data_IF_621268557668
#
_entry.id   IF_621268557668
#
_cell.length_a   1.000
_cell.length_b   1.000
_cell.length_c   1.000
_cell.angle_alpha   90.00
_cell.angle_beta   90.00
_cell.angle_gamma   90.00
#
_symmetry.space_group_name_H-M   'P 1'
#
loop_
_entity.id
_entity.type
_entity.pdbx_description
1 polymer ?
#
# COMPACT_ATOMS: atom_id res chain seq x y z
N UNK A 1 22.92 -2.70 -0.27
CA UNK A 1 22.97 -2.01 -1.66
C UNK A 1 21.70 -2.45 -2.27
N UNK A 2 20.86 -3.21 -2.08
CA UNK A 2 19.36 -3.27 -2.69
C UNK A 2 18.63 -3.45 -1.25
N UNK A 3 17.51 -2.92 -1.12
CA UNK A 3 16.42 -3.20 -0.25
C UNK A 3 15.55 -4.42 -0.55
N UNK A 4 15.82 -4.59 -1.85
CA UNK A 4 14.73 -5.70 -2.39
C UNK A 4 15.73 -6.88 -2.58
N UNK A 5 16.93 -7.26 -2.18
CA UNK A 5 17.56 -7.67 -2.14
C UNK A 5 17.72 -9.40 -1.38
N UNK A 6 18.56 -9.49 -1.00
CA UNK A 6 18.64 -11.19 -0.07
C UNK A 6 18.49 -10.69 1.27
N UNK A 7 18.68 -9.63 1.83
CA UNK A 7 18.53 -9.09 3.24
C UNK A 7 17.71 -7.74 3.26
N UNK A 8 16.76 -7.63 3.24
CA UNK A 8 15.94 -6.33 3.25
C UNK A 8 16.55 -5.03 4.46
N UNK A 9 16.56 -5.42 5.56
CA UNK A 9 17.49 -5.07 6.51
C UNK A 9 18.61 -3.56 6.59
N UNK A 10 18.55 -2.54 6.38
CA UNK A 10 19.32 -1.49 5.87
C UNK A 10 18.75 -0.57 5.41
N UNK A 11 19.64 0.87 4.76
CA UNK A 11 18.96 1.92 4.44
C UNK A 11 19.97 2.25 2.54
N UNK A 12 19.28 2.40 2.08
CA UNK A 12 19.45 2.52 0.39
C UNK A 12 19.01 3.49 -0.39
N UNK A 13 19.01 3.61 -1.99
CA UNK A 13 18.16 4.15 -2.48
C UNK A 13 16.70 3.30 -2.90
N UNK A 14 15.90 4.11 -2.91
CA UNK A 14 14.71 3.28 -3.26
C UNK A 14 13.95 3.09 -4.94
N UNK A 15 13.89 1.93 -5.36
CA UNK A 15 13.11 1.96 -6.71
C UNK A 15 11.76 2.78 -6.73
N UNK A 16 11.92 2.97 -8.10
CA UNK A 16 10.47 3.59 -8.30
C UNK A 16 9.73 3.54 -9.82
N UNK A 17 8.21 3.23 -9.74
CA UNK A 17 8.12 3.08 -11.31
C UNK A 17 8.16 4.13 -12.12
N UNK A 18 8.61 4.25 -12.76
CA UNK A 18 9.42 5.40 -13.48
C UNK A 18 10.20 5.10 -14.60
N UNK A 19 9.65 5.60 -16.10
CA UNK A 19 9.82 5.22 -17.17
C UNK A 19 11.35 5.67 -17.36
N UNK A 20 12.26 5.74 -18.50
CA UNK A 20 13.44 6.02 -18.63
C UNK A 20 13.27 7.49 -19.23
N UNK A 21 11.92 8.19 -19.44
CA UNK A 21 11.99 9.43 -19.58
C UNK A 21 11.07 10.27 -18.48
N UNK A 22 11.86 9.62 -17.17
CA UNK A 22 10.95 10.50 -16.24
C UNK A 22 9.32 10.31 -16.20
N UNK A 23 8.35 9.80 -16.62
CA UNK A 23 7.31 9.49 -16.87
C UNK A 23 7.22 8.26 -15.68
N UNK A 24 5.31 8.78 -14.77
CA UNK A 24 5.00 7.38 -13.76
C UNK A 24 4.80 5.97 -15.05
N UNK A 25 5.23 4.58 -14.75
CA UNK A 25 5.33 3.93 -15.22
C UNK A 25 4.08 2.77 -14.42
N UNK A 26 3.03 2.86 -15.03
CA UNK A 26 1.38 2.41 -14.33
C UNK A 26 1.23 0.92 -14.84
N UNK A 27 0.30 0.45 -14.15
CA UNK A 27 -0.40 -0.86 -15.50
C UNK A 27 -1.12 -0.07 -16.12
N UNK A 28 -1.28 0.71 -16.62
CA UNK A 28 -2.35 1.32 -17.54
C UNK A 28 -1.26 1.60 -18.80
N UNK A 29 -0.08 2.30 -18.28
CA UNK A 29 0.81 2.36 -19.67
C UNK A 29 1.51 0.82 -19.95
N UNK A 30 1.72 0.17 -18.63
CA UNK A 30 3.01 -0.83 -18.71
C UNK A 30 1.67 -1.92 -19.79
N UNK A 31 0.59 -2.39 -19.68
CA UNK A 31 -0.49 -3.12 -20.26
C UNK A 31 -1.57 -3.01 -20.71
N UNK A 32 -2.51 -1.63 -20.61
CA UNK A 32 -3.62 -1.21 -21.64
C UNK A 32 -3.24 -0.61 -22.56
N UNK A 33 -2.01 0.36 -22.30
CA UNK A 33 -1.76 1.40 -23.60
C UNK A 33 -1.51 0.23 -25.03
N UNK A 34 -1.16 -0.97 -24.82
CA UNK A 34 -0.34 -1.44 -25.62
C UNK A 34 -1.45 -2.26 -26.13
N UNK A 35 -2.30 -3.15 -25.27
CA UNK A 35 -3.59 -4.34 -25.19
C UNK A 35 -5.14 -3.26 -25.90
N UNK A 36 -5.15 -1.86 -25.88
CA UNK A 36 -6.60 -1.35 -25.87
C UNK A 36 -6.70 -1.15 -27.55
N UNK A 37 -5.34 -1.49 -28.38
CA UNK A 37 -6.07 -1.15 -29.82
C UNK A 37 -6.39 -2.56 -30.43
N UNK A 38 -6.76 -3.68 -29.87
CA UNK A 38 -6.94 -4.93 -29.86
C UNK A 38 -8.69 -4.96 -30.01
N UNK A 39 -9.11 -5.15 -31.19
CA UNK A 39 -10.37 -5.34 -31.45
C UNK A 39 -11.48 -6.19 -30.58
N UNK A 40 -10.54 -7.05 -29.73
CA UNK A 40 -10.67 -8.16 -28.52
C UNK A 40 -10.89 -7.41 -27.50
N UNK A 41 -11.00 -6.57 -27.32
CA UNK A 41 -10.62 -5.87 -26.17
C UNK A 41 -11.49 -4.19 -26.20
N UNK A 42 -12.57 -4.22 -24.92
CA UNK A 42 -12.85 -3.27 -24.65
C UNK A 42 -12.91 -2.53 -23.61
N UNK A 43 -12.79 -1.27 -23.27
CA UNK A 43 -12.84 -0.60 -22.21
C UNK A 43 -13.36 0.63 -22.37
N UNK A 44 -14.24 0.53 -20.98
CA UNK A 44 -15.50 1.44 -20.24
C UNK A 44 -15.01 2.05 -19.52
N UNK A 45 -14.77 3.18 -19.70
CA UNK A 45 -14.22 4.63 -18.48
C UNK A 45 -15.29 5.12 -18.10
N UNK A 46 -15.53 5.62 -16.51
CA UNK A 46 -16.72 6.24 -16.12
C UNK A 46 -17.71 5.64 -15.72
N UNK A 47 -17.22 3.97 -15.49
CA UNK A 47 -18.19 2.70 -15.33
C UNK A 47 -18.14 2.39 -13.66
N UNK A 48 -19.53 2.88 -13.09
CA UNK A 48 -18.98 1.77 -11.87
C UNK A 48 -20.29 1.01 -11.78
N UNK A 49 -19.40 -0.09 -11.45
CA UNK A 49 -19.81 -1.44 -11.26
C UNK A 49 -20.72 -1.70 -10.15
N UNK A 50 -22.37 -1.68 -10.22
CA UNK A 50 -23.29 -1.90 -9.47
C UNK A 50 -22.57 -3.43 -8.12
N UNK A 51 -23.50 -4.33 -9.18
CA UNK A 51 -23.19 -5.77 -8.90
C UNK A 51 -22.74 -6.81 -9.86
N UNK A 52 -22.59 -8.23 -9.43
CA UNK A 52 -21.87 -9.51 -10.34
C UNK A 52 -23.56 -9.95 -10.43
N UNK A 53 -23.97 -10.26 -11.31
CA UNK A 53 -25.29 -11.13 -11.50
C UNK A 53 -25.30 -12.46 -11.94
N UNK A 54 -25.51 -13.16 -10.76
CA UNK A 54 -25.52 -15.06 -10.72
C UNK A 54 -26.73 -16.00 -11.31
N UNK A 55 -26.50 -16.74 -11.97
CA UNK A 55 -27.52 -18.11 -12.11
C UNK A 55 -27.27 -19.07 -11.28
N UNK A 56 -28.07 -19.00 -9.61
CA UNK A 56 -27.58 -20.03 -8.63
C UNK A 56 -26.57 -19.68 -8.58
N UNK A 57 -25.28 -20.69 -8.57
CA UNK A 57 -23.82 -19.81 -8.15
C UNK A 57 -23.05 -19.55 -8.99
N UNK A 58 -23.52 -19.02 -10.50
CA UNK A 58 -22.46 -19.07 -11.48
C UNK A 58 -22.77 -17.36 -11.56
N UNK A 59 -21.82 -17.17 -12.16
CA UNK A 59 -21.72 -15.91 -12.11
C UNK A 59 -21.70 -15.41 -13.58
N UNK A 60 -22.81 -14.86 -14.13
CA UNK A 60 -22.89 -14.91 -15.45
C UNK A 60 -22.88 -13.35 -15.90
N UNK A 61 -22.64 -12.52 -15.29
CA UNK A 61 -22.39 -11.13 -15.78
C UNK A 61 -21.99 -9.62 -14.68
N UNK A 62 -21.84 -8.82 -15.33
CA UNK A 62 -21.90 -7.40 -13.94
C UNK A 62 -22.66 -6.66 -14.49
N UNK A 63 -23.64 -5.96 -13.89
CA UNK A 63 -24.32 -4.73 -13.95
C UNK A 63 -23.51 -3.49 -13.27
N UNK A 64 -23.46 -2.42 -14.42
CA UNK A 64 -22.69 -1.54 -14.09
C UNK A 64 -23.94 0.28 -14.57
N UNK A 65 -23.38 1.21 -14.52
CA UNK A 65 -23.97 2.45 -14.84
C UNK A 65 -22.67 3.41 -15.45
N UNK A 66 -22.53 4.48 -16.36
CA UNK A 66 -21.91 4.72 -17.20
C UNK A 66 -22.20 6.42 -16.83
N UNK A 67 -21.29 7.32 -16.77
CA UNK A 67 -21.36 8.64 -16.09
C UNK A 67 -22.68 8.46 -14.93
N UNK A 68 -23.12 9.78 -15.15
CA UNK A 68 -24.07 10.00 -13.95
C UNK A 68 -25.34 9.25 -14.32
N UNK A 69 -25.80 8.74 -14.85
CA UNK A 69 -26.83 7.69 -15.22
C UNK A 69 -27.53 7.00 -14.36
N UNK A 70 -28.75 6.73 -14.22
CA UNK A 70 -28.99 5.09 -13.22
C UNK A 70 -29.47 4.25 -13.98
N UNK A 71 -29.76 4.44 -15.31
CA UNK A 71 -29.53 3.28 -15.90
C UNK A 71 -28.36 2.21 -16.09
N UNK A 72 -28.78 0.84 -15.87
CA UNK A 72 -27.71 0.00 -15.46
C UNK A 72 -27.68 -1.01 -16.82
N UNK A 73 -26.83 -1.37 -17.23
CA UNK A 73 -25.85 -2.07 -18.29
C UNK A 73 -26.39 -3.53 -17.80
N UNK A 74 -26.16 -4.02 -18.65
CA UNK A 74 -25.85 -5.51 -18.31
C UNK A 74 -24.53 -5.99 -18.84
N UNK A 75 -23.37 -6.62 -18.63
CA UNK A 75 -22.18 -7.22 -19.62
C UNK A 75 -22.62 -8.10 -19.31
N UNK A 76 -22.58 -9.20 -19.58
CA UNK A 76 -23.07 -10.89 -20.00
C UNK A 76 -21.11 -11.66 -19.66
N UNK A 77 -21.30 -12.18 -19.10
CA UNK A 77 -19.88 -12.86 -19.29
C UNK A 77 -20.31 -14.78 -19.97
N UNK A 78 -19.45 -15.23 -20.83
CA UNK A 78 -19.58 -16.68 -20.68
C UNK A 78 -19.07 -17.58 -20.53
N UNK A 79 -17.75 -16.84 -20.07
CA UNK A 79 -16.42 -17.69 -19.42
C UNK A 79 -16.20 -17.62 -17.76
N UNK A 80 -16.05 -16.12 -17.14
CA UNK A 80 -15.53 -16.04 -15.90
C UNK A 80 -16.07 -14.03 -15.75
N UNK A 81 -16.22 -13.65 -14.77
CA UNK A 81 -15.81 -12.34 -14.23
C UNK A 81 -15.17 -12.60 -13.43
N UNK A 82 -13.88 -11.15 -13.33
CA UNK A 82 -13.11 -11.32 -13.06
C UNK A 82 -13.16 -10.16 -11.87
N UNK A 83 -13.25 -9.67 -10.89
CA UNK A 83 -12.74 -9.19 -10.01
C UNK A 83 -11.90 -8.56 -9.32
N UNK A 84 -11.54 -7.11 -9.88
CA UNK A 84 -10.14 -6.56 -9.53
C UNK A 84 -10.29 -5.22 -8.88
N UNK A 85 -11.26 -4.63 -8.10
CA UNK A 85 -12.11 -3.54 -7.04
C UNK A 85 -11.17 -3.17 -6.27
N UNK A 86 -9.77 -3.92 -5.55
CA UNK A 86 -9.02 -3.80 -4.98
C UNK A 86 -9.88 -4.26 -3.67
N UNK A 87 -8.40 -4.28 -2.35
CA UNK A 87 -8.97 -4.28 -1.11
C UNK A 87 -9.85 -3.65 -0.42
N UNK A 88 -10.61 -2.74 -0.97
CA UNK A 88 -12.19 -1.95 -0.43
C UNK A 88 -12.86 -2.33 -1.88
N UNK A 89 -12.87 -2.08 -3.20
CA UNK A 89 -14.04 -2.16 -4.10
C UNK A 89 -14.47 -3.57 -4.24
N UNK A 90 -13.57 -4.53 -3.62
CA UNK A 90 -14.14 -6.20 -4.28
C UNK A 90 -14.79 -6.61 -3.31
N UNK A 91 -14.63 -6.37 -1.67
CA UNK A 91 -15.54 -6.79 -1.02
C UNK A 91 -16.81 -6.37 -0.60
N UNK A 92 -17.20 -5.07 -1.03
CA UNK A 92 -17.64 -4.18 -1.42
C UNK A 92 -19.07 -4.63 -2.41
N UNK A 93 -18.64 -4.70 -3.95
CA UNK A 93 -18.83 -5.31 -4.99
C UNK A 93 -19.52 -6.80 -4.48
N UNK A 94 -18.87 -7.40 -4.00
CA UNK A 94 -19.36 -9.29 -3.62
C UNK A 94 -20.37 -8.86 -2.33
N UNK A 95 -20.14 -8.30 -1.82
CA UNK A 95 -21.16 -8.18 -0.55
C UNK A 95 -22.72 -7.36 -1.12
N UNK A 96 -22.85 -6.58 -1.82
CA UNK A 96 -24.03 -5.95 -3.06
C UNK A 96 -24.62 -6.90 -3.69
N UNK A 97 -23.33 -7.80 -4.08
CA UNK A 97 -24.04 -8.81 -5.28
C UNK A 97 -24.68 -10.33 -4.31
N UNK A 98 -24.76 -10.11 -2.94
CA UNK A 98 -25.04 -11.46 -2.33
C UNK A 98 -24.16 -12.73 -1.78
N UNK A 99 -22.83 -12.08 -1.74
CA UNK A 99 -21.43 -12.87 -1.52
C UNK A 99 -21.19 -12.75 -0.48
N UNK A 100 -21.41 -13.07 0.66
CA UNK A 100 -20.72 -12.49 1.77
C UNK A 100 -21.17 -12.80 3.50
N UNK A 101 -21.06 -11.89 4.40
CA UNK A 101 -21.58 -12.80 5.85
C UNK A 101 -22.78 -12.55 5.31
N UNK A 102 -23.44 -13.55 6.21
CA UNK A 102 -25.62 -13.89 5.54
C UNK A 102 -26.09 -12.61 6.54
N UNK A 103 -25.52 -12.20 8.13
CA UNK A 103 -26.01 -12.10 8.79
C UNK A 103 -26.24 -9.90 8.46
N UNK A 104 -24.97 -9.90 8.14
CA UNK A 104 -24.98 -8.40 7.09
C UNK A 104 -25.96 -8.27 6.12
N UNK A 105 -25.71 -9.40 5.31
CA UNK A 105 -27.10 -9.10 4.06
C UNK A 105 -28.08 -9.35 4.42
N UNK A 106 -29.02 -9.64 5.24
CA UNK A 106 -30.00 -9.77 5.76
C UNK A 106 -30.25 -8.91 6.03
N UNK A 107 -29.44 -7.83 7.09
CA UNK A 107 -29.78 -6.87 7.59
C UNK A 107 -29.94 -5.24 6.89
N UNK A 108 -29.51 -5.89 5.70
CA UNK A 108 -29.41 -4.85 4.65
C UNK A 108 -30.78 -5.08 3.12
N UNK A 109 -31.42 -6.17 3.90
CA UNK A 109 -32.35 -7.01 2.56
C UNK A 109 -31.86 -7.23 1.47
N UNK A 110 -30.24 -7.66 1.20
CA UNK A 110 -30.15 -8.22 0.58
C UNK A 110 -29.58 -9.59 0.29
N UNK A 111 -30.42 -10.28 -1.16
CA UNK A 111 -30.91 -11.35 -0.72
C UNK A 111 -29.19 -12.33 -0.97
N UNK A 112 -29.09 -13.36 -0.31
CA UNK A 112 -28.08 -13.88 0.43
C UNK A 112 -27.97 -15.04 -1.64
N UNK A 113 -26.96 -15.03 -2.03
CA UNK A 113 -26.63 -15.72 -2.93
C UNK A 113 -25.82 -16.50 -2.35
N UNK A 114 -24.95 -16.67 -1.35
CA UNK A 114 -23.74 -17.59 -0.65
C UNK A 114 -23.52 -16.60 0.57
N UNK A 115 -23.84 -17.49 1.45
CA UNK A 115 -22.22 -17.56 2.77
C UNK A 115 -21.18 -17.21 2.56
N UNK A 116 -20.58 -16.22 3.03
CA UNK A 116 -19.21 -16.41 2.92
C UNK A 116 -18.38 -15.39 4.05
N UNK A 117 -18.10 -15.76 5.05
CA UNK A 117 -18.46 -15.40 6.42
C UNK A 117 -16.58 -14.36 6.44
N UNK A 118 -15.83 -14.50 5.47
CA UNK A 118 -14.55 -13.94 5.04
C UNK A 118 -14.49 -13.01 4.31
N UNK A 119 -15.67 -12.49 3.46
CA UNK A 119 -15.63 -11.67 2.99
C UNK A 119 -15.76 -10.32 3.13
N UNK A 120 -15.03 -9.28 3.10
CA UNK A 120 -14.72 -7.85 4.00
C UNK A 120 -14.02 -8.02 5.53
N UNK A 121 -13.78 -8.96 5.58
CA UNK A 121 -12.85 -9.00 6.77
C UNK A 121 -11.36 -8.95 6.60
N UNK A 122 -10.60 -9.30 8.10
CA UNK A 122 -8.80 -8.93 7.78
C UNK A 122 -8.04 -8.23 6.65
N UNK A 123 -9.21 -7.37 6.97
CA UNK A 123 -8.51 -5.78 5.87
C UNK A 123 -7.19 -5.38 7.34
N UNK A 124 -6.53 -5.55 6.23
CA UNK A 124 -4.73 -5.12 6.67
C UNK A 124 -4.44 -3.80 6.29
N UNK A 125 -3.67 -3.10 6.78
CA UNK A 125 -3.09 -1.81 5.83
C UNK A 125 -1.71 -1.10 6.87
N UNK A 126 -0.85 -0.77 6.15
CA UNK A 126 0.36 -0.33 6.28
C UNK A 126 0.23 0.80 7.37
N UNK A 127 0.19 0.95 8.40
CA UNK A 127 0.09 3.00 9.42
C UNK A 127 1.44 3.51 9.73
N UNK A 128 1.62 4.36 8.86
CA UNK A 128 2.91 5.28 8.90
C UNK A 128 2.56 6.56 10.08
N UNK A 129 4.04 7.10 10.43
CA UNK A 129 3.74 8.47 10.73
C UNK A 129 5.41 9.11 9.95
N UNK A 130 5.24 10.37 10.44
CA UNK A 130 6.92 11.43 9.61
C UNK A 130 7.04 12.12 10.70
N UNK A 131 8.73 11.67 11.41
CA UNK A 131 9.50 12.42 11.85
C UNK A 131 9.98 13.72 10.86
N UNK A 132 9.67 15.26 11.26
CA UNK A 132 10.32 16.27 11.06
C UNK A 132 11.59 16.48 11.22
N UNK A 133 12.80 17.14 10.74
CA UNK A 133 13.82 18.10 11.24
C UNK A 133 14.01 18.95 10.40
N UNK A 134 14.30 20.31 11.11
CA UNK A 134 14.30 21.28 9.94
C UNK A 134 16.69 21.19 9.55
N UNK A 135 16.59 21.38 8.34
CA UNK A 135 17.78 21.34 7.77
C UNK A 135 18.65 22.44 7.89
N UNK A 136 19.94 22.39 8.40
CA UNK A 136 20.96 23.52 8.75
C UNK A 136 21.66 23.78 7.70
N UNK A 137 21.32 23.40 6.70
CA UNK A 137 22.10 23.54 4.82
C UNK A 137 20.84 23.50 4.05
N UNK A 138 21.07 24.19 2.81
CA UNK A 138 20.15 24.49 1.96
C UNK A 138 20.08 23.58 0.79
N UNK A 139 20.20 22.38 1.19
CA UNK A 139 20.53 21.33 0.46
C UNK A 139 19.02 20.33 -0.22
N UNK A 140 18.30 20.73 0.58
CA UNK A 140 16.49 20.14 1.02
C UNK A 140 15.82 20.93 -0.11
N UNK A 141 14.98 19.86 -0.89
CA UNK A 141 13.78 20.32 -1.92
C UNK A 141 12.83 21.78 -1.58
N UNK A 142 13.02 22.30 -0.73
CA UNK A 142 12.43 23.21 0.18
C UNK A 142 12.09 24.28 -1.09
N UNK A 143 13.01 25.10 -1.85
CA UNK A 143 12.75 25.87 -2.86
C UNK A 143 12.21 25.38 -4.25
N UNK A 144 12.09 24.14 -4.85
CA UNK A 144 11.43 23.37 -5.65
C UNK A 144 9.55 23.97 -5.08
N UNK A 145 9.81 23.68 -3.94
CA UNK A 145 8.38 24.11 -3.40
C UNK A 145 7.64 25.58 -3.65
N UNK A 146 8.63 26.62 -3.78
CA UNK A 146 8.50 28.14 -3.99
C UNK A 146 7.56 28.06 -5.82
N UNK A 147 6.43 28.58 -5.68
CA UNK A 147 5.55 28.87 -6.67
C UNK A 147 6.42 29.10 -8.50
N UNK A 148 7.39 30.10 -7.95
CA UNK A 148 7.58 30.98 -9.21
C UNK A 148 9.06 29.65 -9.86
N UNK A 149 9.93 28.99 -9.23
CA UNK A 149 10.43 27.89 -9.45
C UNK A 149 9.95 26.61 -9.75
N UNK A 150 8.39 26.66 -9.93
CA UNK A 150 7.60 25.10 -10.04
C UNK A 150 7.49 25.20 -12.16
N UNK A 151 7.40 26.38 -12.73
CA UNK A 151 7.34 26.24 -14.15
C UNK A 151 8.81 26.20 -14.97
N UNK A 152 10.04 26.65 -14.16
CA UNK A 152 11.12 25.89 -14.80
C UNK A 152 11.13 23.85 -14.63
N UNK A 153 11.54 23.78 -13.76
CA UNK A 153 11.11 22.18 -13.01
C UNK A 153 9.85 21.77 -13.94
N UNK A 154 8.53 22.16 -14.35
CA UNK A 154 7.75 21.39 -15.13
C UNK A 154 8.56 21.12 -16.34
N UNK A 155 8.82 22.75 -16.90
CA UNK A 155 9.59 22.83 -18.37
C UNK A 155 10.94 21.77 -18.67
N UNK A 156 11.79 21.62 -17.73
CA UNK A 156 12.76 20.69 -17.83
C UNK A 156 12.12 19.15 -17.91
N UNK A 157 11.03 19.06 -17.53
CA UNK A 157 10.63 17.40 -16.59
C UNK A 157 9.68 17.46 -18.24
N UNK A 158 9.31 18.36 -18.89
CA UNK A 158 8.13 18.68 -20.10
C UNK A 158 9.17 17.59 -20.98
N UNK A 159 10.13 18.83 -21.44
CA UNK A 159 10.93 18.90 -23.13
C UNK A 159 12.12 17.64 -22.63
N UNK A 160 12.81 17.52 -21.52
CA UNK A 160 13.77 16.52 -21.22
C UNK A 160 13.21 15.25 -20.60
N UNK A 161 12.83 15.30 -20.00
CA UNK A 161 11.99 14.20 -18.65
C UNK A 161 12.96 13.77 -18.19
N UNK A 162 13.86 14.67 -17.15
CA UNK A 162 14.85 14.66 -16.34
C UNK A 162 14.41 15.79 -15.44
N UNK A 163 15.14 16.10 -14.56
CA UNK A 163 15.04 16.97 -13.35
C UNK A 163 14.13 16.36 -11.70
N UNK A 164 13.84 17.43 -11.33
CA UNK A 164 13.22 17.30 -10.03
C UNK A 164 11.29 16.44 -10.18
N UNK A 165 11.34 17.69 -11.51
CA UNK A 165 9.48 16.67 -12.16
C UNK A 165 9.40 15.33 -12.46
N UNK A 166 10.90 14.83 -12.06
CA UNK A 166 11.29 13.10 -12.80
C UNK A 166 10.88 12.12 -11.72
N UNK A 167 11.55 12.82 -10.66
CA UNK A 167 10.70 12.04 -9.15
C UNK A 167 9.99 11.90 -8.61
N UNK A 168 9.92 11.13 -7.12
CA UNK A 168 8.63 10.76 -6.70
C UNK A 168 9.14 11.17 -5.74
N UNK A 169 10.46 12.14 -5.12
CA UNK A 169 10.75 12.46 -3.60
C UNK A 169 11.11 12.11 -2.48
N UNK A 170 10.83 10.81 -2.75
CA UNK A 170 10.93 9.23 -1.83
C UNK A 170 12.77 8.98 -2.34
N UNK A 171 13.88 9.38 -2.07
CA UNK A 171 14.89 9.00 -3.00
C UNK A 171 15.85 8.28 -2.07
N UNK A 172 15.51 8.21 -0.81
CA UNK A 172 16.46 6.86 -0.31
C UNK A 172 15.03 6.34 1.17
N UNK A 173 15.35 5.25 1.61
CA UNK A 173 14.58 4.11 2.57
C UNK A 173 15.39 3.82 3.33
N UNK A 174 14.89 2.65 3.82
CA UNK A 174 15.36 1.52 4.69
C UNK A 174 14.46 0.52 5.50
N UNK A 175 14.96 -0.67 5.88
CA UNK A 175 14.15 -1.69 6.93
C UNK A 175 14.85 -1.57 7.69
N UNK A 176 14.37 -1.50 9.12
CA UNK A 176 14.68 -1.87 10.60
C UNK A 176 14.14 -3.20 11.41
N UNK A 177 14.59 -3.64 12.07
CA UNK A 177 14.03 -4.48 13.32
C UNK A 177 14.30 -3.84 14.25
N UNK A 178 13.11 -4.14 14.89
CA UNK A 178 13.24 -2.39 16.21
C UNK A 178 13.99 -3.64 17.52
N UNK A 179 13.25 -5.13 17.69
CA UNK A 179 13.42 -5.75 18.40
C UNK A 179 14.20 -7.63 18.23
N UNK A 180 15.00 -8.49 18.90
CA UNK A 180 15.03 -9.53 18.45
C UNK A 180 13.85 -10.55 18.14
N UNK A 181 12.64 -10.47 19.10
CA UNK A 181 11.51 -10.98 18.64
C UNK A 181 11.08 -11.34 17.00
N UNK A 182 10.88 -10.53 16.67
CA UNK A 182 11.38 -10.64 14.96
C UNK A 182 11.84 -11.15 14.08
N UNK A 183 11.02 -12.00 12.98
CA UNK A 183 12.04 -12.65 12.32
C UNK A 183 12.56 -11.72 10.90
N UNK A 184 11.72 -11.07 10.65
CA UNK A 184 11.59 -10.06 9.63
C UNK A 184 12.06 -8.48 10.21
N UNK A 185 11.87 -7.41 9.66
CA UNK A 185 12.34 -5.99 9.46
C UNK A 185 10.80 -5.62 9.77
N UNK A 186 10.42 -5.16 10.90
CA UNK A 186 9.17 -4.37 11.49
C UNK A 186 8.73 -2.99 11.39
N UNK A 187 9.18 -2.54 10.91
CA UNK A 187 9.58 -0.88 10.25
C UNK A 187 10.49 -0.64 9.30
N UNK A 188 9.49 -0.13 8.01
CA UNK A 188 10.36 0.45 7.00
C UNK A 188 10.23 2.33 7.13
N UNK A 189 11.10 2.50 6.38
CA UNK A 189 11.56 3.99 6.25
C UNK A 189 11.32 4.41 4.95
N UNK A 190 11.13 5.74 4.71
CA UNK A 190 11.27 6.39 3.24
C UNK A 190 11.06 7.93 4.01
N UNK A 191 12.83 8.15 3.33
CA UNK A 191 13.30 9.56 3.64
C UNK A 191 12.78 10.57 2.56
N UNK A 192 12.36 11.71 2.89
CA UNK A 192 12.04 12.65 2.06
C UNK A 192 12.82 13.88 2.46
N UNK A 193 13.59 14.36 1.54
CA UNK A 193 14.22 16.09 1.48
C UNK A 193 13.82 17.24 1.37
N UNK A 194 12.58 17.09 2.02
CA UNK A 194 11.40 18.47 2.50
C UNK A 194 10.64 18.09 3.66
N UNK A 195 10.40 19.06 4.26
CA UNK A 195 9.45 19.06 5.71
C UNK A 195 7.60 19.35 5.05
N UNK A 196 6.75 18.31 4.84
CA UNK A 196 5.92 19.19 3.80
C UNK A 196 4.53 17.85 5.08
N UNK A 197 3.78 18.80 5.54
CA UNK A 197 2.44 17.90 5.61
C UNK A 197 1.61 16.98 4.86
N UNK A 198 0.96 15.91 5.17
CA UNK A 198 0.66 14.56 4.18
C UNK A 198 -0.26 15.02 3.59
N UNK A 199 -1.18 16.64 4.21
CA UNK A 199 -2.16 16.92 2.94
C UNK A 199 -1.44 17.58 2.00
N UNK A 200 -0.06 18.16 2.01
CA UNK A 200 0.24 19.20 0.68
C UNK A 200 0.48 20.45 1.20
N UNK A 201 -0.18 20.83 2.31
CA UNK A 201 0.55 21.89 3.00
C UNK A 201 1.62 22.35 3.46
N UNK A 202 2.14 23.48 3.69
CA UNK A 202 3.56 24.02 3.44
C UNK A 202 3.55 24.83 4.78
N UNK A 203 3.45 23.72 6.14
CA UNK A 203 3.66 24.12 7.27
C UNK A 203 4.88 24.37 7.40
N UNK A 204 5.88 24.25 7.09
CA UNK A 204 7.13 24.19 7.40
C UNK A 204 7.85 24.91 5.81
N UNK A 205 8.52 26.66 6.34
CA UNK A 205 9.02 27.65 5.22
C UNK A 205 10.38 27.28 5.63
N UNK A 206 10.91 26.52 5.08
CA UNK A 206 12.17 26.65 5.66
C UNK A 206 12.79 25.44 5.24
N UNK A 207 14.64 25.04 5.45
CA UNK A 207 15.02 23.78 4.53
C UNK A 207 14.68 22.58 5.44
N UNK A 208 14.38 21.46 5.47
CA UNK A 208 13.91 20.71 6.28
C UNK A 208 13.86 19.39 5.33
N UNK A 209 13.89 17.93 6.11
CA UNK A 209 13.63 16.74 5.63
C UNK A 209 12.85 15.72 6.66
N UNK A 210 12.04 14.61 6.86
CA UNK A 210 11.40 13.72 6.85
C UNK A 210 11.78 12.66 7.17
N UNK A 211 11.58 11.59 8.30
CA UNK A 211 12.05 10.20 8.02
C UNK A 211 10.17 9.59 8.44
N UNK A 212 9.48 9.37 6.75
CA UNK A 212 8.61 8.47 7.28
C UNK A 212 8.91 6.88 7.80
N UNK A 213 8.28 6.53 8.92
CA UNK A 213 8.21 5.26 9.35
C UNK A 213 6.80 4.76 9.45
N UNK A 214 6.59 3.62 8.95
CA UNK A 214 5.59 2.53 9.75
C UNK A 214 5.89 0.99 9.62
N UNK A 215 4.55 0.53 10.53
CA UNK A 215 4.73 -1.11 10.64
C UNK A 215 4.15 -1.75 9.59
N UNK A 216 4.98 -2.55 9.23
CA UNK A 216 5.19 -3.61 7.84
C UNK A 216 4.57 -4.75 8.31
N UNK A 217 4.21 -5.21 9.78
CA UNK A 217 3.23 -6.44 10.26
C UNK A 217 2.60 -6.53 11.29
N UNK A 218 1.90 -5.10 11.69
CA UNK A 218 0.90 -5.04 12.24
C UNK A 218 -0.23 -6.26 12.50
N UNK A 219 -0.21 -6.73 13.76
CA UNK A 219 -1.31 -7.90 13.69
C UNK A 219 -2.88 -7.34 13.76
N UNK A 220 -2.85 -5.97 13.92
CA UNK A 220 -4.55 -5.22 14.12
C UNK A 220 -5.36 -5.60 12.81
N UNK A 221 -6.15 -6.08 13.12
CA UNK A 221 -7.73 -6.58 11.66
C UNK A 221 -8.80 -5.65 11.83
N UNK A 222 -8.92 -5.39 10.69
CA UNK A 222 -9.92 -4.41 10.36
C UNK A 222 -11.48 -5.06 9.65
N UNK A 223 -12.04 -4.40 8.88
CA UNK A 223 -13.31 -5.01 7.96
C UNK A 223 -13.66 -3.94 7.07
N UNK A 224 -14.40 -4.45 6.30
CA UNK A 224 -15.21 -3.59 5.30
C UNK A 224 -16.53 -4.40 5.39
N UNK A 225 -17.69 -3.26 5.22
CA UNK A 225 -19.23 -3.87 5.37
C UNK A 225 -19.77 -2.78 4.56
N UNK A 226 -20.76 -3.42 3.30
CA UNK A 226 -21.51 -2.40 2.86
C UNK A 226 -22.86 -1.64 3.99
N UNK A 227 -23.33 -0.30 3.57
CA UNK A 227 -24.26 0.22 4.49
C UNK A 227 -25.66 0.16 4.05
N UNK A 228 -25.73 -0.41 2.35
CA UNK A 228 -26.33 -0.57 1.28
C UNK A 228 -26.68 -0.67 -0.12
N UNK A 229 -27.85 -0.98 -0.35
CA UNK A 229 -27.93 -1.40 -1.97
C UNK A 229 -27.00 -0.39 -2.40
N UNK A 230 -27.14 0.54 -2.69
CA UNK A 230 -26.89 1.59 -3.40
C UNK A 230 -25.30 1.66 -4.08
N UNK A 231 -24.63 1.37 -5.01
CA UNK A 231 -23.47 1.38 -4.73
C UNK A 231 -22.11 2.72 -5.24
N UNK A 232 -23.05 4.02 -4.80
CA UNK A 232 -22.99 5.33 -4.97
C UNK A 232 -22.45 5.35 -3.24
N UNK A 233 -23.16 5.01 -2.45
CA UNK A 233 -22.94 4.94 -1.37
C UNK A 233 -21.65 3.88 -0.74
N UNK A 234 -20.30 4.91 -0.14
CA UNK A 234 -19.11 4.09 0.05
C UNK A 234 -19.66 3.25 1.35
N UNK A 235 -18.99 2.18 1.63
CA UNK A 235 -18.77 1.14 2.36
C UNK A 235 -18.18 1.57 4.21
N UNK A 236 -18.94 1.21 5.14
CA UNK A 236 -18.03 0.88 6.50
C UNK A 236 -16.71 0.29 6.65
N UNK A 237 -15.92 1.18 6.89
CA UNK A 237 -14.39 0.76 6.44
C UNK A 237 -13.94 1.19 8.01
N UNK A 238 -13.63 -0.11 8.54
CA UNK A 238 -12.77 0.10 10.02
C UNK A 238 -11.41 -0.58 9.80
N UNK A 239 -10.24 -0.10 9.96
CA UNK A 239 -8.97 -0.87 10.00
C UNK A 239 -8.66 -1.51 11.29
N UNK A 240 -9.10 -0.84 12.38
CA UNK A 240 -9.37 -1.10 13.43
C UNK A 240 -7.51 -0.68 13.98
N UNK A 241 -6.88 0.56 13.22
CA UNK A 241 -5.32 0.47 13.55
C UNK A 241 -5.49 0.87 15.37
N UNK A 242 -4.07 0.08 15.78
CA UNK A 242 -3.96 0.16 17.11
C UNK A 242 -4.76 -0.32 18.14
N UNK A 243 -5.25 -1.64 17.69
CA UNK A 243 -6.13 -2.56 18.48
C UNK A 243 -4.98 -3.65 19.08
N UNK A 244 -4.02 -3.71 18.69
CA UNK A 244 -2.72 -4.54 19.36
C UNK A 244 -1.37 -4.11 20.50
N UNK A 245 -1.49 -4.51 21.52
CA UNK A 245 -0.31 -3.54 21.82
C UNK A 245 1.13 -3.74 21.00
N UNK A 246 1.00 -4.48 20.62
CA UNK A 246 2.39 -5.18 19.64
C UNK A 246 2.56 -3.37 18.65
N UNK A 247 1.39 -2.96 18.33
CA UNK A 247 1.61 -1.52 17.34
C UNK A 247 2.04 -0.25 17.94
N UNK A 248 1.18 -0.25 19.29
CA UNK A 248 2.10 0.75 20.14
C UNK A 248 3.53 0.80 20.13
N UNK A 249 4.02 -0.57 21.10
CA UNK A 249 5.18 -1.03 20.99
C UNK A 249 6.29 -0.47 19.56
N UNK A 250 5.38 -1.04 18.24
CA UNK A 250 6.51 -0.79 17.45
C UNK A 250 6.86 0.90 16.98
N UNK A 251 5.60 1.63 16.90
CA UNK A 251 5.25 3.27 16.67
C UNK A 251 6.48 3.52 17.96
N UNK A 252 6.31 3.59 19.39
CA UNK A 252 7.51 3.90 20.14
C UNK A 252 8.74 3.86 20.15
N UNK A 253 8.92 2.22 19.56
CA UNK A 253 10.51 2.04 19.46
C UNK A 253 11.30 2.70 18.14
N UNK A 254 10.01 2.83 16.88
CA UNK A 254 10.29 3.50 15.77
C UNK A 254 11.14 5.04 15.79
N UNK A 255 9.88 5.40 16.63
CA UNK A 255 10.10 6.77 17.28
C UNK A 255 11.58 7.08 17.74
N UNK A 256 12.18 6.35 18.94
CA UNK A 256 13.26 6.41 19.53
C UNK A 256 14.53 6.04 18.67
N UNK A 257 14.10 4.92 17.98
CA UNK A 257 15.40 4.32 16.78
C UNK A 257 15.65 5.62 15.47
N UNK A 258 14.38 6.04 15.00
CA UNK A 258 14.75 7.04 14.00
C UNK A 258 15.47 8.86 14.80
N UNK A 259 15.06 8.53 15.86
CA UNK A 259 15.84 10.04 16.80
C UNK A 259 17.37 9.26 17.07
N UNK A 260 17.29 8.41 17.34
CA UNK A 260 18.88 7.30 17.28
C UNK A 260 19.72 8.14 16.12
N UNK A 261 18.95 7.62 14.80
CA UNK A 261 19.37 7.45 13.97
C UNK A 261 19.62 8.85 13.30
N UNK A 262 18.68 9.76 13.80
CA UNK A 262 18.78 11.46 12.96
C UNK A 262 20.11 11.91 13.85
N UNK A 263 20.45 11.33 15.09
CA UNK A 263 21.59 11.87 15.89
C UNK A 263 23.09 11.40 15.46
N UNK A 264 22.96 10.80 15.05
CA UNK A 264 24.35 10.09 13.85
C UNK A 264 25.30 11.16 14.01
N UNK A 265 26.73 10.68 13.84
CA UNK A 265 27.44 12.04 13.50
C UNK A 265 27.71 12.21 11.34
N UNK A 266 26.83 11.30 10.77
CA UNK A 266 27.09 11.39 9.85
C UNK A 266 25.78 12.54 9.12
N UNK A 267 25.11 13.01 10.11
CA UNK A 267 23.69 13.97 10.00
C UNK A 267 23.61 15.13 10.60
N UNK A 268 25.07 15.20 11.67
CA UNK A 268 25.74 16.85 12.31
C UNK A 268 25.21 17.86 11.48
N UNK A 269 26.22 17.68 10.29
CA UNK A 269 25.95 18.63 9.02
C UNK A 269 25.00 19.63 8.91
N UNK A 270 23.87 18.41 9.04
CA UNK A 270 23.39 18.40 8.19
C UNK A 270 21.06 18.87 9.28
N UNK A 271 21.40 18.03 10.31
CA UNK A 271 20.28 18.02 11.47
C UNK A 271 20.11 19.34 12.03
N UNK A 272 19.04 19.93 12.23
CA UNK A 272 18.42 21.07 13.26
C UNK A 272 17.80 20.42 13.88
N UNK A 273 16.91 21.51 14.26
CA UNK A 273 15.84 21.26 15.54
C UNK A 273 15.03 20.12 15.06
N UNK A 274 14.07 19.40 15.94
CA UNK A 274 13.09 18.05 15.63
C UNK A 274 11.99 19.15 15.56
N UNK A 275 11.13 18.98 14.69
CA UNK A 275 9.81 19.97 14.20
C UNK A 275 9.14 18.89 14.66
N UNK A 276 8.60 17.92 14.36
CA UNK A 276 7.77 16.89 14.93
C UNK A 276 7.99 15.48 15.16
N UNK A 277 8.00 14.93 16.00
CA UNK A 277 7.24 15.11 17.26
C UNK A 277 7.62 16.45 18.57
N UNK A 278 8.99 16.73 18.25
CA UNK A 278 9.11 17.42 19.13
C UNK A 278 9.98 17.21 20.17
N UNK A 279 11.27 17.73 20.86
CA UNK A 279 12.21 17.20 21.71
C UNK A 279 11.39 16.58 23.25
N UNK A 280 10.31 17.62 23.28
CA UNK A 280 9.77 17.50 24.55
C UNK A 280 9.06 16.50 25.06
N UNK A 281 8.38 15.57 23.99
CA UNK A 281 7.53 14.18 24.03
C UNK A 281 8.73 12.97 23.93
N UNK A 282 8.61 12.45 25.24
CA UNK A 282 9.88 11.64 25.67
C UNK A 282 9.29 10.13 26.56
N UNK A 283 8.06 10.39 26.90
CA UNK A 283 7.67 9.42 28.13
C UNK A 283 6.60 8.15 26.42
N UNK A 284 6.74 7.35 27.48
CA UNK A 284 5.64 6.19 26.12
C UNK A 284 4.26 7.13 26.15
N UNK A 285 3.90 8.27 27.12
CA UNK A 285 2.42 8.60 27.28
C UNK A 285 2.33 9.66 26.10
N UNK A 286 3.00 10.52 26.36
CA UNK A 286 3.58 11.31 25.22
C UNK A 286 4.07 10.92 23.92
N UNK A 287 4.55 9.72 23.34
CA UNK A 287 4.82 9.34 22.09
C UNK A 287 3.41 8.68 21.90
N UNK A 288 2.36 8.21 22.83
CA UNK A 288 1.17 7.70 22.75
C UNK A 288 0.24 8.35 22.25
N UNK A 289 -0.11 9.41 22.34
CA UNK A 289 -0.57 10.74 21.97
C UNK A 289 0.12 11.44 20.79
N UNK A 290 1.18 11.24 20.67
CA UNK A 290 1.21 12.11 19.54
C UNK A 290 1.04 10.82 18.51
N UNK A 291 0.93 9.94 18.62
CA UNK A 291 1.31 8.34 17.38
C UNK A 291 -0.73 8.38 17.27
N UNK A 292 -1.77 8.78 18.30
CA UNK A 292 -2.82 9.14 18.11
C UNK A 292 -3.37 9.72 17.52
N UNK A 293 -2.42 10.95 17.43
CA UNK A 293 -3.23 12.20 16.82
C UNK A 293 -2.64 12.11 15.20
N UNK A 294 -1.18 11.78 14.73
CA UNK A 294 -0.71 11.61 13.53
C UNK A 294 -0.54 10.71 12.60
N UNK A 295 -0.33 9.50 13.58
CA UNK A 295 -0.58 8.37 12.35
C UNK A 295 -1.40 8.52 11.54
N UNK A 296 -1.06 8.12 10.29
CA UNK A 296 -1.80 7.85 8.83
C UNK A 296 -1.83 6.58 8.10
N UNK A 297 -2.55 6.28 7.30
CA UNK A 297 -2.41 4.92 6.59
C UNK A 297 -1.46 5.52 4.75
N UNK A 298 -0.68 4.49 4.61
CA UNK A 298 0.49 4.78 3.58
C UNK A 298 -0.53 3.71 2.69
N UNK A 299 -1.48 4.24 2.38
CA UNK A 299 -2.45 3.78 1.42
C UNK A 299 -2.36 2.18 0.99
N UNK A 300 -1.75 1.01 1.72
CA UNK A 300 -1.73 -0.11 1.34
C UNK A 300 -2.78 -0.95 1.97
N UNK A 301 -4.10 -0.88 1.78
CA UNK A 301 -5.68 -1.67 2.33
C UNK A 301 -5.22 -3.24 1.14
N UNK A 302 -5.31 -4.21 1.98
CA UNK A 302 -5.48 -5.18 1.54
C UNK A 302 -5.92 -6.35 2.58
N UNK A 303 -6.05 -7.66 1.60
CA UNK A 303 -6.84 -8.82 2.80
C UNK A 303 -7.48 -9.09 2.87
N UNK A 304 -8.42 -8.41 2.48
CA UNK A 304 -10.13 -8.25 2.92
C UNK A 304 -10.75 -9.33 1.74
N UNK A 305 -10.42 -10.26 1.35
CA UNK A 305 -10.91 -11.72 0.08
C UNK A 305 -9.99 -12.18 0.43
N UNK A 306 -9.08 -12.63 1.71
CA UNK A 306 -7.83 -13.28 1.82
C UNK A 306 -7.99 -14.69 1.02
N UNK A 307 -6.88 -15.09 -0.03
CA UNK A 307 -7.19 -16.24 -0.19
C UNK A 307 -6.59 -17.58 0.69
N UNK A 308 -7.21 -18.67 0.87
CA UNK A 308 -6.63 -19.34 2.01
C UNK A 308 -7.52 -20.80 1.43
N UNK A 309 -7.90 -21.55 2.31
CA UNK A 309 -8.50 -23.39 2.56
C UNK A 309 -8.85 -22.81 3.91
N UNK A 310 -8.89 -22.22 5.05
CA UNK A 310 -9.30 -21.88 5.92
C UNK A 310 -11.28 -21.59 6.24
N UNK A 311 -11.94 -21.66 7.26
CA UNK A 311 -13.35 -20.96 7.14
C UNK A 311 -13.37 -19.95 6.52
N UNK A 312 -12.57 -18.96 6.83
CA UNK A 312 -12.67 -17.14 6.41
C UNK A 312 -11.93 -17.08 5.45
N UNK A 313 -11.69 -18.23 4.72
CA UNK A 313 -10.74 -18.25 3.09
C UNK A 313 -12.08 -17.53 2.55
N UNK A 314 -12.06 -16.39 1.07
CA UNK A 314 -12.78 -15.76 0.40
C UNK A 314 -12.41 -16.74 -1.01
N UNK A 315 -11.21 -16.57 -1.38
CA UNK A 315 -10.38 -17.00 -2.62
C UNK A 315 -9.39 -18.26 -2.49
N UNK A 316 -9.68 -19.56 -3.35
CA UNK A 316 -8.54 -20.53 -3.28
C UNK A 316 -7.58 -19.60 -4.07
N UNK A 317 -5.85 -20.51 -3.78
CA UNK A 317 -4.82 -20.93 -4.71
C UNK A 317 -5.11 -19.97 -6.57
N UNK A 318 -6.13 -20.01 -6.86
CA UNK A 318 -6.15 -19.28 -8.33
C UNK A 318 -7.27 -18.12 -8.38
N UNK A 319 -7.56 -17.22 -7.00
CA UNK A 319 -8.11 -16.50 -6.80
C UNK A 319 -9.80 -16.68 -7.56
N UNK A 320 -10.15 -17.91 -7.65
CA UNK A 320 -11.22 -18.62 -7.35
C UNK A 320 -12.55 -18.28 -6.08
N UNK A 321 -13.32 -17.76 -6.39
CA UNK A 321 -14.39 -17.54 -4.59
C UNK A 321 -14.98 -18.66 -4.62
N UNK A 322 -14.58 -19.06 -2.82
CA UNK A 322 -15.28 -20.60 -2.49
C UNK A 322 -16.58 -20.56 -2.97
N UNK A 323 -16.95 -21.66 -2.92
CA UNK A 323 -18.48 -21.97 -3.53
C UNK A 323 -19.46 -21.46 -4.76
N UNK A 324 -18.52 -20.81 -5.45
CA UNK A 324 -19.11 -20.03 -6.68
C UNK A 324 -18.16 -20.57 -7.78
N UNK A 325 -18.90 -20.28 -8.67
CA UNK A 325 -18.60 -20.97 -10.12
C UNK A 325 -18.19 -19.43 -11.11
N UNK A 326 -17.49 -19.46 -12.09
CA UNK A 326 -17.18 -18.58 -12.88
C UNK A 326 -16.99 -17.50 -12.06
N UNK A 327 -16.43 -16.72 -11.47
CA UNK A 327 -15.80 -15.87 -10.76
C UNK A 327 -14.86 -16.27 -10.05
N UNK A 328 -13.39 -14.42 -10.14
CA UNK A 328 -12.45 -14.98 -9.60
C UNK A 328 -12.44 -13.57 -8.77
N UNK A 329 -11.52 -13.34 -7.80
CA UNK A 329 -10.80 -12.00 -7.35
C UNK A 329 -9.32 -12.22 -7.94
N UNK A 330 -8.93 -10.70 -8.53
CA UNK A 330 -7.37 -10.52 -8.65
C UNK A 330 -6.99 -9.17 -8.38
N UNK A 331 -6.75 -9.16 -7.42
CA UNK A 331 -6.36 -7.65 -6.62
C UNK A 331 -5.84 -7.98 -4.99
N UNK A 332 -4.84 -6.61 -4.44
CA UNK A 332 -4.43 -6.99 -3.00
C UNK A 332 -5.20 -6.96 -1.90
N UNK A 333 -6.85 -7.79 -2.13
CA UNK A 333 -7.76 -8.32 -1.28
C UNK A 333 -7.56 -9.61 -0.70
N UNK A 334 -6.63 -9.92 -2.00
CA UNK A 334 -6.58 -11.98 -2.22
C UNK A 334 -5.40 -12.47 -0.82
N UNK A 335 -4.52 -11.12 -1.43
CA UNK A 335 -3.59 -11.34 0.21
C UNK A 335 -3.83 -12.19 1.35
N UNK A 336 -3.25 -13.01 1.88
CA UNK A 336 -3.69 -13.28 3.06
C UNK A 336 -3.18 -12.93 4.23
N UNK A 337 -2.06 -12.21 4.67
CA UNK A 337 -1.02 -11.53 4.96
C UNK A 337 -0.93 -10.66 4.29
N UNK A 338 -0.67 -8.99 4.89
CA UNK A 338 0.27 -8.17 4.00
C UNK A 338 1.41 -8.18 3.92
N UNK A 339 1.93 -7.76 2.59
CA UNK A 339 3.47 -8.17 2.61
C UNK A 339 4.71 -6.97 2.61
N UNK A 340 5.82 -7.72 3.72
CA UNK A 340 6.26 -6.12 4.39
C UNK A 340 7.05 -5.47 2.52
N UNK A 341 6.64 -4.57 2.75
CA UNK A 341 6.82 -2.81 2.23
C UNK A 341 5.85 -2.80 0.62
N UNK A 342 5.60 -1.89 -0.02
CA UNK A 342 4.41 -1.13 -0.78
C UNK A 342 3.94 -2.40 -1.57
N UNK A 343 2.34 -2.10 -1.63
CA UNK A 343 1.67 -3.70 -2.63
C UNK A 343 1.43 -3.28 -3.79
N UNK A 344 2.65 -2.12 -4.50
CA UNK A 344 2.21 -2.46 -6.35
C UNK A 344 2.44 -3.68 -6.78
N UNK A 345 4.17 -3.85 -6.46
CA UNK A 345 4.92 -4.87 -7.29
C UNK A 345 4.14 -6.45 -6.98
N UNK A 346 3.68 -7.05 -5.77
CA UNK A 346 2.89 -8.03 -5.19
C UNK A 346 1.62 -8.26 -5.90
N UNK A 347 0.89 -6.98 -6.13
CA UNK A 347 -0.01 -7.21 -6.58
C UNK A 347 -0.13 -7.05 -8.36
N UNK A 348 0.38 -7.10 -8.82
CA UNK A 348 1.21 -7.31 -10.42
C UNK A 348 1.62 -8.51 -10.66
N UNK A 349 2.48 -9.22 -9.70
CA UNK A 349 2.73 -10.59 -9.34
C UNK A 349 1.57 -10.97 -9.27
N UNK A 350 0.88 -10.85 -8.28
CA UNK A 350 -0.45 -11.84 -8.45
C UNK A 350 -1.44 -12.46 -9.50
N UNK A 351 -1.61 -10.65 -10.16
CA UNK A 351 -2.36 -10.64 -11.15
C UNK A 351 -1.64 -11.47 -12.82
N UNK A 352 -0.06 -11.19 -12.70
CA UNK A 352 0.56 -12.04 -14.00
C UNK A 352 0.01 -13.73 -13.65
N UNK A 353 0.89 -14.26 -12.67
CA UNK A 353 0.35 -15.70 -12.07
C UNK A 353 -0.99 -16.16 -12.22
N UNK A 354 -2.18 -15.43 -11.76
CA UNK A 354 -3.14 -15.93 -11.53
C UNK A 354 -3.86 -15.53 -13.35
N UNK A 355 -3.34 -14.44 -14.82
CA UNK A 355 -3.35 -14.82 -15.96
C UNK A 355 -3.12 -15.31 -16.69
N UNK A 356 -1.73 -16.26 -15.94
CA UNK A 356 -1.50 -17.61 -17.11
C UNK A 356 -2.44 -18.87 -16.42
N UNK A 357 -2.70 -18.74 -15.60
CA UNK A 357 -3.57 -20.02 -15.08
C UNK A 357 -4.20 -19.81 -16.29
N UNK A 358 -5.55 -19.05 -16.32
CA UNK A 358 -6.59 -18.40 -16.73
C UNK A 358 -6.49 -18.71 -18.17
N UNK A 359 -5.26 -18.39 -18.78
CA UNK A 359 -4.65 -18.72 -20.17
C UNK A 359 -4.20 -20.45 -20.61
N UNK A 360 -4.13 -20.63 -19.68
CA UNK A 360 -4.07 -22.34 -20.10
C UNK A 360 -2.45 -22.46 -19.93
N UNK A 361 -1.69 -21.08 -19.36
CA UNK A 361 0.07 -21.73 -19.47
C UNK A 361 0.47 -21.92 -18.06
N UNK A 362 1.54 -22.62 -18.53
CA UNK A 362 2.73 -22.71 -17.19
C UNK A 362 3.28 -21.68 -16.59
N UNK A 363 3.06 -21.37 -15.81
CA UNK A 363 3.53 -20.31 -14.89
C UNK A 363 4.71 -20.38 -15.00
N UNK A 364 5.83 -19.50 -14.63
CA UNK A 364 7.29 -19.43 -13.81
C UNK A 364 7.57 -20.15 -13.41
N UNK A 365 8.71 -21.14 -13.44
CA UNK A 365 9.33 -21.93 -12.68
C UNK A 365 9.25 -21.19 -10.75
N UNK A 366 8.63 -22.21 -9.98
CA UNK A 366 9.29 -21.17 -8.78
C UNK A 366 10.41 -20.53 -8.56
N UNK A 367 10.48 -19.00 -7.95
CA UNK A 367 12.24 -18.65 -7.55
C UNK A 367 12.68 -19.81 -6.41
N UNK A 368 14.02 -19.96 -6.72
CA UNK A 368 14.90 -20.37 -5.72
C UNK A 368 15.96 -19.47 -5.15
N UNK A 369 15.86 -18.39 -5.28
CA UNK A 369 15.98 -16.99 -4.62
C UNK A 369 16.31 -17.52 -2.90
N UNK A 370 17.75 -17.57 -2.42
CA UNK A 370 17.05 -17.53 -1.09
C UNK A 370 16.89 -15.92 -0.62
N UNK A 371 16.46 -16.18 0.47
CA UNK A 371 16.03 -14.74 1.38
C UNK A 371 16.52 -14.72 2.89
N UNK A 372 16.71 -13.50 3.45
CA UNK A 372 16.80 -13.32 5.09
C UNK A 372 16.41 -13.34 5.92
N UNK A 373 16.39 -14.39 6.68
CA UNK A 373 15.54 -14.48 7.87
C UNK A 373 16.67 -14.18 9.55
N UNK A 374 16.51 -13.72 10.37
CA UNK A 374 17.17 -12.93 11.30
C UNK A 374 17.50 -13.92 12.05
N UNK A 375 16.85 -14.90 12.67
CA UNK A 375 16.67 -16.09 13.70
C UNK A 375 17.30 -15.30 14.95
N UNK A 376 18.37 -15.62 15.50
CA UNK A 376 19.45 -15.26 16.74
C UNK A 376 20.00 -14.18 16.34
N UNK A 377 20.18 -13.98 15.17
CA UNK A 377 20.95 -12.40 14.92
C UNK A 377 20.31 -11.22 15.93
N UNK A 378 21.42 -10.62 16.27
CA UNK A 378 21.31 -9.33 17.49
C UNK A 378 20.65 -8.15 16.38
N UNK A 379 20.20 -7.56 16.45
CA UNK A 379 19.08 -5.98 16.17
C UNK A 379 20.24 -5.31 16.08
N UNK A 380 21.22 -5.13 16.96
CA UNK A 380 22.44 -4.22 17.12
C UNK A 380 23.68 -4.90 16.53
N UNK A 381 24.22 -4.35 15.36
CA UNK A 381 25.75 -4.62 15.62
C UNK A 381 26.91 -3.65 15.09
N UNK A 382 28.06 -4.17 14.79
CA UNK A 382 29.07 -3.22 14.76
C UNK A 382 28.84 -2.45 13.20
N UNK A 383 29.20 -0.83 13.59
CA UNK A 383 29.00 -0.15 11.85
C UNK A 383 29.81 -0.51 10.77
N UNK A 384 29.33 -1.19 10.46
CA UNK A 384 30.15 -1.55 8.78
C UNK A 384 30.48 -0.65 8.15
N UNK A 385 30.59 0.59 8.07
CA UNK A 385 31.40 2.13 8.14
C UNK A 385 31.78 2.83 8.89
N UNK A 386 33.08 3.48 8.94
CA UNK A 386 33.84 3.98 9.82
C UNK A 386 33.44 5.55 9.20
N UNK A 387 32.71 6.37 10.01
CA UNK A 387 32.07 7.81 9.93
C UNK A 387 33.41 8.53 10.88
N UNK A 388 34.38 8.48 10.80
CA UNK A 388 35.06 9.14 12.06
C UNK A 388 36.70 10.20 11.43
N UNK A 389 36.47 9.51 9.94
CA UNK A 389 37.30 9.69 8.96
C UNK A 389 36.51 10.62 7.63
N UNK A 390 35.36 11.16 7.58
CA UNK A 390 34.97 11.55 6.84
C UNK A 390 34.51 13.36 7.43
N UNK A 391 35.10 13.45 8.50
CA UNK A 391 35.26 15.25 9.32
C UNK A 391 36.83 15.47 8.88
N UNK A 392 37.30 16.13 7.53
CA UNK A 392 38.25 16.69 7.05
C UNK A 392 38.04 18.01 6.39
#
# INVERSE_FOLDING_TARGET
>A
EDLNGYQQEGFGPMDRTVTPNGRRASTARGYLDTAKQRSTLTIVTHALTDKIEFEGKRAVGVSYMVGDSDTRILAKARKEVLLCSGAIGSPTVLQRSGVGPAELLNSLDIPVVHDLPGVGQNLQDHLELYLQYACTQPVSLYPSLLWYNQPAIGAEWLFLGKGIGASNQFEAGGFIRTREEFEWPNIQYHFLPVAINYNGSNGVKEHGFQAHMGSMRSPSRGRINVKSKDPREYPSILFNYMAAEQDWQEFRDGIRLTREIMQQPALDAYRGREISPGIDKQTDEELDTFIREHAETAFHPSCSCKMGTDEMAVVDGEGRVHGMQGLRVVDASIMPLITTGNLNAPTIMIAEKIADKIRGRAPLPRSTASYYVAGDAPVRGKPLRDVSRTAQ
#
